data_IF_746514784400
#
_entry.id   IF_746514784400
#
_cell.length_a   1.000
_cell.length_b   1.000
_cell.length_c   1.000
_cell.angle_alpha   90.00
_cell.angle_beta   90.00
_cell.angle_gamma   90.00
#
_symmetry.space_group_name_H-M   'P 1'
#
loop_
_entity.id
_entity.type
_entity.pdbx_description
1 polymer ?
#
# COMPACT_ATOMS: atom_id res chain seq x y z
N UNK A 1 28.66 37.48 24.93
CA UNK A 1 28.43 36.36 23.95
C UNK A 1 27.47 35.71 23.72
N UNK A 2 26.67 36.14 22.86
CA UNK A 2 25.36 35.31 22.44
C UNK A 2 25.97 33.58 21.44
N UNK A 3 25.57 32.66 22.45
CA UNK A 3 26.07 31.67 21.39
C UNK A 3 24.76 31.23 20.81
N UNK A 4 25.40 31.49 19.11
CA UNK A 4 24.76 30.70 17.87
C UNK A 4 24.46 29.93 18.03
N UNK A 5 23.01 28.95 18.17
CA UNK A 5 22.76 27.41 17.99
C UNK A 5 22.27 27.53 16.70
N UNK A 6 23.12 27.08 15.84
CA UNK A 6 23.86 26.52 14.57
C UNK A 6 22.03 25.31 14.54
N UNK A 7 21.36 25.73 13.93
CA UNK A 7 20.41 24.82 13.52
C UNK A 7 20.96 23.63 12.33
N UNK A 8 21.00 22.73 12.62
CA UNK A 8 21.43 21.41 11.23
C UNK A 8 20.00 21.41 10.80
N UNK A 9 19.89 22.08 10.01
CA UNK A 9 18.75 21.41 8.33
C UNK A 9 19.56 20.53 8.03
N UNK A 10 19.01 19.16 8.20
CA UNK A 10 19.45 18.02 7.61
C UNK A 10 18.33 17.73 6.13
N UNK A 11 18.85 17.82 4.84
CA UNK A 11 18.05 17.67 3.51
C UNK A 11 17.72 16.18 3.64
N UNK A 12 16.63 15.43 3.63
CA UNK A 12 16.72 13.95 3.50
C UNK A 12 16.49 14.50 1.96
N UNK A 13 17.15 14.15 1.05
CA UNK A 13 17.30 13.92 0.15
C UNK A 13 17.34 12.18 -0.92
N UNK A 14 15.58 11.67 -0.61
CA UNK A 14 15.17 10.68 -1.33
C UNK A 14 15.44 10.41 -2.96
N UNK A 15 16.02 9.68 -3.76
CA UNK A 15 16.66 9.41 -5.32
C UNK A 15 15.30 8.32 -5.40
N UNK A 16 14.29 8.56 -5.97
CA UNK A 16 13.19 7.72 -6.13
C UNK A 16 13.58 7.65 -7.63
N UNK A 17 14.25 6.42 -8.19
CA UNK A 17 14.55 6.37 -9.85
C UNK A 17 13.30 5.01 -9.84
N UNK A 18 12.67 5.64 -10.68
CA UNK A 18 10.56 4.73 -11.05
C UNK A 18 11.48 4.05 -12.38
N UNK A 19 11.55 2.85 -12.54
CA UNK A 19 11.07 1.92 -13.65
C UNK A 19 9.87 1.43 -14.11
N UNK A 20 9.22 1.20 -15.05
CA UNK A 20 8.07 0.25 -15.45
C UNK A 20 7.80 -0.47 -16.39
N UNK A 21 7.63 -1.41 -15.94
CA UNK A 21 7.37 -3.03 -16.54
C UNK A 21 6.02 -3.21 -16.66
N UNK A 22 5.64 -4.55 -17.82
CA UNK A 22 4.60 -4.77 -18.41
C UNK A 22 4.46 -6.57 -17.74
N UNK A 23 3.42 -6.90 -17.70
CA UNK A 23 3.44 -8.06 -17.19
C UNK A 23 3.85 -9.36 -18.08
N UNK A 24 5.09 -9.74 -17.94
CA UNK A 24 5.62 -11.09 -18.94
C UNK A 24 6.87 -11.98 -18.56
N UNK A 25 6.70 -11.46 -16.82
CA UNK A 25 7.25 -12.59 -16.20
C UNK A 25 6.96 -13.37 -14.82
N UNK A 26 7.68 -14.35 -14.69
CA UNK A 26 6.78 -15.23 -13.18
C UNK A 26 7.06 -14.81 -12.02
N UNK A 27 8.40 -13.28 -11.91
CA UNK A 27 8.31 -13.02 -11.26
C UNK A 27 8.09 -11.66 -10.20
N UNK A 28 6.67 -11.56 -10.97
CA UNK A 28 5.89 -10.41 -10.44
C UNK A 28 4.86 -10.91 -9.28
N UNK A 29 4.11 -10.43 -8.08
CA UNK A 29 3.74 -10.49 -7.11
C UNK A 29 2.32 -11.27 -7.87
N UNK A 30 1.96 -11.68 -6.86
CA UNK A 30 0.51 -12.60 -7.38
C UNK A 30 -0.32 -12.82 -5.99
N UNK A 31 -1.45 -12.51 -6.06
CA UNK A 31 -2.30 -13.03 -5.19
C UNK A 31 -3.75 -13.31 -5.37
N UNK A 32 -3.63 -15.04 -5.20
CA UNK A 32 -4.63 -16.02 -5.98
C UNK A 32 -5.32 -15.08 -7.64
N UNK A 33 -6.20 -14.83 -7.70
CA UNK A 33 -6.30 -14.28 -8.92
C UNK A 33 -6.04 -12.59 -9.61
N UNK A 34 -5.72 -12.01 -8.57
CA UNK A 34 -5.08 -10.59 -9.04
C UNK A 34 -3.96 -10.48 -9.87
N UNK A 35 -4.36 -9.92 -10.82
CA UNK A 35 -3.62 -9.89 -12.18
C UNK A 35 -2.83 -8.47 -12.33
N UNK A 36 -1.65 -7.99 -11.44
CA UNK A 36 -1.07 -6.87 -12.30
C UNK A 36 -0.75 -6.32 -13.33
N UNK A 37 -1.46 -5.29 -13.68
CA UNK A 37 -1.40 -4.93 -14.78
C UNK A 37 -0.02 -3.74 -15.32
N UNK A 38 0.68 -3.02 -14.42
CA UNK A 38 2.03 -2.59 -14.17
C UNK A 38 2.93 -2.21 -12.95
N UNK A 39 3.35 -2.61 -13.14
CA UNK A 39 4.62 -2.46 -11.81
C UNK A 39 5.79 -0.89 -11.92
N UNK A 40 5.93 -0.74 -10.44
CA UNK A 40 7.10 0.64 -10.45
C UNK A 40 8.10 0.17 -9.17
N UNK A 41 9.17 0.12 -9.57
CA UNK A 41 10.10 -0.11 -8.93
C UNK A 41 10.51 0.80 -8.17
N UNK A 42 10.91 0.96 -6.51
CA UNK A 42 11.22 1.70 -5.84
C UNK A 42 12.54 1.29 -4.98
N UNK A 43 13.21 2.16 -4.88
CA UNK A 43 14.90 1.83 -4.25
C UNK A 43 14.47 2.75 -3.30
N UNK A 44 14.64 2.21 -2.15
CA UNK A 44 15.11 3.28 -0.63
C UNK A 44 16.14 3.05 -0.05
N UNK A 45 17.13 3.82 0.29
CA UNK A 45 18.52 3.81 0.68
C UNK A 45 18.16 4.31 2.30
N UNK A 46 18.76 3.11 3.41
CA UNK A 46 19.54 4.20 4.79
C UNK A 46 20.97 4.05 4.53
N UNK A 47 21.04 5.68 4.74
CA UNK A 47 22.51 6.11 4.48
C UNK A 47 23.03 5.95 6.02
N UNK A 48 22.32 6.04 7.28
CA UNK A 48 22.84 5.58 8.26
C UNK A 48 23.47 4.66 8.69
N UNK A 49 23.82 4.94 9.63
CA UNK A 49 24.93 3.53 10.53
C UNK A 49 23.82 2.49 11.15
N UNK A 50 22.73 3.11 11.50
CA UNK A 50 21.85 1.86 12.69
C UNK A 50 20.44 1.51 11.21
N UNK A 51 20.02 0.90 12.09
CA UNK A 51 19.08 0.06 11.23
C UNK A 51 18.03 1.33 11.37
N UNK A 52 16.79 1.22 10.69
CA UNK A 52 15.35 1.87 10.75
C UNK A 52 14.29 0.79 10.60
N UNK A 53 13.88 0.70 11.78
CA UNK A 53 13.11 0.04 12.09
C UNK A 53 11.19 0.71 12.02
N UNK A 54 10.54 0.07 11.37
CA UNK A 54 9.07 1.10 11.14
C UNK A 54 9.21 2.09 10.74
N UNK A 55 10.11 2.07 9.97
CA UNK A 55 10.38 3.24 9.09
C UNK A 55 9.27 4.02 8.07
N UNK A 56 8.67 4.90 8.45
CA UNK A 56 7.94 5.40 7.45
C UNK A 56 8.50 5.99 6.02
N UNK A 57 7.71 5.63 5.17
CA UNK A 57 7.86 5.86 3.36
C UNK A 57 6.57 7.11 3.08
N UNK A 58 7.32 7.60 2.88
CA UNK A 58 6.23 9.10 2.32
C UNK A 58 6.85 8.63 0.25
N UNK A 59 5.72 8.66 -0.88
CA UNK A 59 5.81 9.12 -1.96
C UNK A 59 5.03 10.19 -2.34
N UNK A 60 5.60 11.28 -2.38
CA UNK A 60 4.70 12.58 -3.09
C UNK A 60 4.28 12.67 -4.02
N UNK A 61 3.20 13.17 -4.55
CA UNK A 61 2.54 13.59 -5.69
C UNK A 61 3.34 13.28 -6.65
N UNK A 62 4.64 14.41 -6.88
CA UNK A 62 5.29 14.87 -7.44
C UNK A 62 6.34 13.69 -8.10
N UNK A 63 6.63 12.60 -7.71
CA UNK A 63 7.75 11.61 -7.53
C UNK A 63 6.61 10.28 -8.05
N UNK A 64 5.39 10.58 -7.87
CA UNK A 64 4.38 9.38 -8.22
C UNK A 64 3.88 9.10 -9.55
N UNK A 65 4.16 8.16 -10.60
CA UNK A 65 4.18 8.43 -12.33
C UNK A 65 2.63 8.57 -12.31
N UNK A 66 1.75 8.01 -11.71
CA UNK A 66 0.19 8.16 -11.90
C UNK A 66 -0.69 8.91 -11.22
N UNK A 67 -0.85 9.71 -11.45
CA UNK A 67 -1.73 10.48 -10.35
C UNK A 67 -3.38 10.41 -9.93
N UNK A 68 -4.25 10.80 -9.67
CA UNK A 68 -5.49 10.47 -9.08
C UNK A 68 -5.61 8.90 -9.06
N UNK A 69 -4.99 8.07 -8.50
CA UNK A 69 -4.96 6.91 -9.08
C UNK A 69 -6.17 6.12 -7.33
N UNK A 70 -7.26 5.56 -7.32
CA UNK A 70 -7.80 4.81 -6.34
C UNK A 70 -6.67 4.59 -5.55
N UNK A 71 -6.97 4.62 -4.45
CA UNK A 71 -6.20 3.00 -3.22
C UNK A 71 -6.19 1.84 -3.29
N UNK A 72 -7.78 1.33 -4.34
CA UNK A 72 -7.98 0.01 -4.40
C UNK A 72 -7.42 -0.54 -5.55
N UNK A 73 -6.57 0.50 -6.17
CA UNK A 73 -5.71 -0.06 -7.67
C UNK A 73 -4.55 -0.49 -7.04
N UNK A 74 -3.92 0.16 -6.25
CA UNK A 74 -2.48 0.10 -5.67
C UNK A 74 -1.80 -1.08 -4.47
N UNK A 75 -0.77 -1.87 -5.07
CA UNK A 75 -0.35 -2.67 -3.90
C UNK A 75 1.33 -2.41 -3.80
N UNK A 76 1.46 -1.97 -2.89
CA UNK A 76 2.88 -1.71 -2.49
C UNK A 76 3.19 -3.35 -1.85
N UNK A 77 4.14 -3.75 -2.15
CA UNK A 77 5.24 -5.44 -2.10
C UNK A 77 6.23 -4.55 -1.93
N UNK A 78 6.62 -6.18 -0.40
CA UNK A 78 7.73 -6.13 -0.13
C UNK A 78 8.50 -7.43 -1.19
N UNK A 79 9.57 -7.50 -1.89
CA UNK A 79 9.62 -9.40 -2.67
C UNK A 79 10.61 -9.82 -1.27
N UNK A 80 11.42 -9.36 -0.64
CA UNK A 80 12.07 -9.58 0.59
C UNK A 80 11.37 -10.44 1.56
N UNK A 81 9.79 -10.23 2.02
CA UNK A 81 9.10 -10.81 2.70
C UNK A 81 9.00 -11.58 2.51
N UNK A 82 8.26 -12.93 3.40
CA UNK A 82 7.70 -14.07 3.57
C UNK A 82 6.01 -13.88 2.89
N UNK A 83 5.50 -14.46 1.73
CA UNK A 83 4.84 -14.10 1.55
C UNK A 83 3.77 -15.17 2.32
N UNK A 84 2.09 -14.38 2.26
CA UNK A 84 1.07 -14.64 3.37
C UNK A 84 0.85 -16.66 2.35
N UNK A 85 0.35 -17.24 3.80
CA UNK A 85 0.03 -18.38 2.89
C UNK A 85 -1.32 -18.08 3.04
N UNK A 86 -2.14 -19.72 2.31
CA UNK A 86 -3.82 -19.55 2.22
C UNK A 86 -4.56 -19.35 3.62
N UNK A 87 -5.00 -18.66 3.75
CA UNK A 87 -5.58 -18.45 5.52
C UNK A 87 -7.00 -19.54 4.86
N UNK A 88 -7.77 -19.54 6.66
CA UNK A 88 -8.35 -20.76 7.09
C UNK A 88 -9.78 -20.46 6.50
N UNK A 89 -11.08 -21.08 6.08
CA UNK A 89 -11.94 -20.56 5.80
C UNK A 89 -12.27 -19.81 7.27
N UNK A 90 -12.00 -20.26 8.29
CA UNK A 90 -12.58 -19.74 9.65
C UNK A 90 -12.09 -18.13 9.69
N UNK A 91 -10.71 -17.84 8.94
CA UNK A 91 -10.08 -17.02 9.11
C UNK A 91 -10.93 -15.80 8.13
N UNK A 92 -11.13 -16.28 6.92
CA UNK A 92 -11.84 -15.85 5.33
C UNK A 92 -13.27 -15.21 6.06
N UNK A 93 -14.29 -16.23 6.76
CA UNK A 93 -15.56 -15.72 7.82
C UNK A 93 -15.48 -14.80 7.91
N UNK A 94 -14.50 -14.13 9.29
CA UNK A 94 -14.21 -13.39 9.97
C UNK A 94 -13.71 -11.72 8.84
N UNK A 95 -12.58 -12.08 8.47
CA UNK A 95 -12.05 -10.64 7.88
C UNK A 95 -12.48 -10.58 6.39
N UNK A 96 -13.23 -11.35 5.36
CA UNK A 96 -14.07 -10.95 4.11
C UNK A 96 -12.48 -10.54 3.14
N UNK A 97 -13.37 -9.75 2.95
CA UNK A 97 -12.39 -9.21 1.44
C UNK A 97 -11.36 -8.82 1.91
N UNK A 98 -10.97 -8.07 2.95
CA UNK A 98 -10.02 -7.29 3.60
C UNK A 98 -8.36 -8.17 3.89
N UNK A 99 -9.34 -9.77 4.09
CA UNK A 99 -8.31 -10.86 4.32
C UNK A 99 -6.95 -11.15 3.23
N UNK A 100 -5.83 -10.90 3.55
CA UNK A 100 -4.43 -11.26 2.35
C UNK A 100 -4.68 -12.94 2.20
N UNK A 101 -4.73 -13.13 1.16
CA UNK A 101 -5.07 -14.57 0.29
C UNK A 101 -3.40 -15.27 0.17
N UNK A 102 -3.02 -16.29 -0.09
CA UNK A 102 -1.99 -17.11 -0.53
C UNK A 102 -0.91 -15.94 -1.92
N UNK A 103 0.30 -15.70 -1.73
CA UNK A 103 0.93 -14.80 -2.43
C UNK A 103 1.98 -15.33 -2.59
N UNK A 104 2.41 -15.25 -3.84
CA UNK A 104 3.83 -15.64 -4.24
C UNK A 104 4.91 -14.12 -4.78
N UNK A 105 5.85 -14.09 -4.54
CA UNK A 105 6.94 -13.40 -4.85
C UNK A 105 6.74 -12.06 -4.39
N UNK A 106 6.91 -12.10 -3.21
CA UNK A 106 6.48 -11.04 -1.81
C UNK A 106 5.60 -11.25 -1.11
N UNK A 107 5.30 -9.42 0.16
CA UNK A 107 4.21 -9.83 0.74
C UNK A 107 3.63 -8.07 0.37
N UNK A 108 2.50 -7.94 0.35
CA UNK A 108 1.92 -7.15 0.30
C UNK A 108 1.89 -6.54 1.76
N UNK A 109 2.03 -4.87 1.93
CA UNK A 109 2.15 -4.09 2.69
C UNK A 109 1.08 -3.49 2.78
N UNK A 110 0.85 -3.17 4.02
CA UNK A 110 -0.31 -2.15 4.48
C UNK A 110 0.36 -0.91 3.86
N UNK A 111 -0.57 0.03 3.60
CA UNK A 111 -0.70 1.68 3.28
C UNK A 111 -1.69 2.13 2.38
N UNK A 112 -1.47 3.43 2.62
CA UNK A 112 -2.61 4.56 2.30
C UNK A 112 -1.83 5.50 1.54
N UNK A 113 -3.24 5.94 0.62
CA UNK A 113 -2.85 7.60 0.19
C UNK A 113 -3.48 8.58 1.14
N UNK A 114 -2.69 9.20 1.43
CA UNK A 114 -3.52 10.68 2.37
C UNK A 114 -2.80 11.79 1.67
N UNK A 115 -3.25 12.69 3.00
CA UNK A 115 -3.42 14.30 2.38
C UNK A 115 -2.51 14.72 3.45
N UNK A 116 -1.25 14.74 3.08
CA UNK A 116 -0.23 15.05 4.18
C UNK A 116 0.31 16.68 3.90
N UNK A 117 -0.07 17.46 2.81
CA UNK A 117 0.34 18.33 2.66
C UNK A 117 -0.99 19.33 2.89
N UNK A 118 -2.10 18.83 2.65
CA UNK A 118 -3.48 19.71 3.35
C UNK A 118 -4.11 20.04 2.42
N UNK A 119 -3.75 20.05 1.09
CA UNK A 119 -4.73 20.62 0.03
C UNK A 119 -5.62 20.02 -0.61
N UNK A 120 -6.38 18.90 0.31
CA UNK A 120 -7.59 18.30 0.22
C UNK A 120 -7.97 17.16 -1.15
N UNK A 121 -6.87 16.91 -1.21
CA UNK A 121 -5.79 15.32 -2.52
C UNK A 121 -5.65 14.41 -1.39
N UNK A 122 -6.00 13.27 -1.61
CA UNK A 122 -5.45 12.00 -1.14
C UNK A 122 -4.63 11.60 -2.20
N UNK A 123 -3.36 11.91 -2.41
CA UNK A 123 -2.36 11.44 -3.54
C UNK A 123 -1.01 11.26 -2.95
N UNK A 124 -0.71 11.22 -1.70
CA UNK A 124 0.65 10.99 -1.22
C UNK A 124 0.80 9.27 -0.34
N UNK A 125 1.23 8.08 -1.26
CA UNK A 125 1.38 7.05 -0.61
C UNK A 125 2.32 6.80 0.64
N UNK A 126 1.33 6.81 1.35
CA UNK A 126 2.45 6.21 2.84
C UNK A 126 2.40 4.66 3.43
N UNK A 127 3.37 3.95 3.86
CA UNK A 127 3.40 2.89 4.57
C UNK A 127 5.06 2.91 5.34
N UNK A 128 5.02 1.67 5.86
CA UNK A 128 6.12 1.32 6.82
C UNK A 128 7.06 0.30 6.48
N UNK A 129 8.33 0.27 6.70
CA UNK A 129 9.17 -0.73 6.39
C UNK A 129 10.46 -0.91 7.19
N UNK A 130 11.17 -1.79 7.59
CA UNK A 130 12.55 -2.11 7.93
C UNK A 130 13.22 -1.55 7.13
N UNK A 131 14.39 -1.06 7.21
CA UNK A 131 15.82 -0.54 6.47
C UNK A 131 16.98 -1.02 7.51
N UNK A 132 17.96 -1.80 6.72
CA UNK A 132 19.02 -2.30 7.51
C UNK A 132 20.36 -0.99 7.30
N UNK A 133 21.01 -0.60 8.09
CA UNK A 133 21.70 0.25 8.11
C UNK A 133 22.80 -0.17 6.83
N UNK A 134 23.16 0.75 6.21
CA UNK A 134 23.86 1.39 5.14
C UNK A 134 22.96 0.34 4.20
N UNK A 135 22.12 -0.30 3.97
CA UNK A 135 21.26 -1.16 2.92
C UNK A 135 20.45 -0.12 2.05
N UNK A 136 20.23 -0.83 0.57
CA UNK A 136 19.65 -0.30 -0.15
C UNK A 136 18.08 -1.48 -0.02
N UNK A 137 16.53 -1.26 -0.46
CA UNK A 137 15.82 -2.01 -0.03
C UNK A 137 15.08 -1.48 -1.57
N UNK A 138 14.90 -2.53 -1.79
CA UNK A 138 13.85 -2.82 -3.59
C UNK A 138 12.66 -3.55 -2.63
N UNK A 139 11.59 -2.30 -3.53
CA UNK A 139 10.12 -2.55 -3.31
C UNK A 139 9.29 -2.31 -4.48
N UNK A 140 7.82 -2.61 -4.54
CA UNK A 140 7.07 -2.51 -6.04
C UNK A 140 5.95 -1.90 -5.78
N UNK A 141 5.58 -1.16 -6.40
CA UNK A 141 3.98 -1.01 -6.21
C UNK A 141 3.35 -1.58 -7.74
N UNK A 142 1.95 -2.64 -7.35
CA UNK A 142 1.44 -2.93 -8.52
C UNK A 142 0.61 -1.94 -8.29
N UNK A 143 0.23 -1.84 -9.81
CA UNK A 143 -1.17 -1.61 -10.67
C UNK A 143 -1.88 -2.49 -10.92
N UNK A 144 -3.08 -2.17 -10.24
CA UNK A 144 -4.39 -2.95 -11.15
C UNK A 144 -5.42 -3.11 -10.07
N UNK A 145 -6.83 -3.67 -10.37
CA UNK A 145 -7.75 -3.56 -10.24
C UNK A 145 -7.37 -4.77 -9.02
N UNK A 146 -7.39 -4.66 -7.15
CA UNK A 146 -7.00 -5.55 -6.11
C UNK A 146 -8.43 -5.67 -5.26
N UNK A 147 -9.42 -6.00 -5.78
CA UNK A 147 -10.82 -5.60 -4.67
C UNK A 147 -11.27 -6.80 -5.24
N UNK A 148 -11.53 -7.63 -4.09
CA UNK A 148 -12.28 -8.69 -3.55
C UNK A 148 -13.51 -8.53 -3.18
N UNK A 149 -14.60 -9.46 -3.90
CA UNK A 149 -16.11 -9.71 -3.50
C UNK A 149 -16.12 -9.44 -1.83
N UNK A 150 -17.65 -9.53 -1.66
CA UNK A 150 -17.17 -9.56 0.48
C UNK A 150 -18.07 -10.83 0.37
N UNK A 151 -17.68 -10.73 1.89
CA UNK A 151 -18.01 -12.24 1.88
C UNK A 151 -19.92 -12.44 1.58
N UNK A 152 -20.28 -14.12 1.84
CA UNK A 152 -21.37 -14.15 1.19
C UNK A 152 -22.17 -13.73 2.47
N UNK A 153 -23.13 -12.53 2.40
CA UNK A 153 -23.95 -11.79 3.21
C UNK A 153 -25.35 -12.03 3.56
N UNK A 154 -26.40 -13.10 4.19
CA UNK A 154 -27.85 -12.91 4.40
C UNK A 154 -28.68 -11.99 4.50
N UNK A 155 -29.46 -11.85 5.04
CA UNK A 155 -30.37 -9.97 4.47
C UNK A 155 -29.78 -9.68 5.95
N UNK A 156 -29.13 -8.67 6.35
CA UNK A 156 -29.10 -7.42 6.99
C UNK A 156 -29.38 -5.86 6.44
N UNK A 157 -29.96 -5.18 7.52
CA UNK A 157 -30.61 -3.82 7.59
C UNK A 157 -29.03 -3.04 8.44
N UNK A 158 -28.92 -2.26 7.58
CA UNK A 158 -27.35 -1.23 8.27
C UNK A 158 -27.81 0.09 7.88
N UNK A 159 -26.79 0.79 8.75
CA UNK A 159 -26.59 2.61 8.13
C UNK A 159 -25.42 2.37 7.48
N UNK A 160 -25.67 2.88 6.15
CA UNK A 160 -24.30 3.42 5.24
C UNK A 160 -23.81 4.82 5.17
N UNK A 161 -22.77 5.02 5.49
CA UNK A 161 -21.94 6.29 4.73
C UNK A 161 -22.13 6.31 3.36
N UNK A 162 -23.04 7.59 2.89
CA UNK A 162 -23.05 8.02 1.42
C UNK A 162 -22.28 9.36 1.46
N UNK A 163 -20.96 9.85 1.97
CA UNK A 163 -20.08 10.70 2.64
C UNK A 163 -20.79 11.61 4.02
N UNK A 164 -22.07 12.24 2.99
CA UNK A 164 -22.46 12.97 4.37
C UNK A 164 -23.57 12.53 4.60
N UNK A 165 -24.44 11.73 4.32
CA UNK A 165 -25.46 11.04 4.25
C UNK A 165 -25.37 9.86 4.97
N UNK A 166 -25.82 9.83 5.98
CA UNK A 166 -26.69 8.46 6.17
C UNK A 166 -27.56 7.87 5.61
N UNK A 167 -27.79 6.22 5.08
CA UNK A 167 -28.59 5.79 4.55
C UNK A 167 -29.43 4.66 5.08
N UNK A 168 -30.20 3.81 5.07
CA UNK A 168 -30.37 2.56 5.53
C UNK A 168 -30.13 1.73 4.15
N UNK A 169 -29.81 1.01 4.63
CA UNK A 169 -28.74 0.16 3.31
C UNK A 169 -29.87 -1.43 3.65
N UNK A 170 -30.62 -2.15 2.96
CA UNK A 170 -31.04 -3.13 2.77
C UNK A 170 -29.94 -4.14 1.75
N UNK A 171 -29.48 -4.96 2.20
CA UNK A 171 -28.47 -6.12 2.04
C UNK A 171 -29.16 -7.44 1.65
N UNK A 172 -28.70 -8.50 0.56
CA UNK A 172 -29.19 -9.67 0.49
C UNK A 172 -28.77 -9.98 -0.36
N UNK A 173 -28.38 -11.58 -0.34
CA UNK A 173 -27.81 -12.54 -1.11
C UNK A 173 -27.87 -11.72 -2.85
N UNK A 174 -29.35 -11.51 -3.27
CA UNK A 174 -29.74 -10.85 -4.25
C UNK A 174 -29.50 -9.40 -4.52
N UNK A 175 -29.26 -8.84 -3.40
CA UNK A 175 -29.36 -6.97 -3.64
C UNK A 175 -28.12 -6.50 -3.06
N UNK A 176 -27.02 -5.71 -3.20
CA UNK A 176 -25.68 -5.58 -2.96
C UNK A 176 -25.33 -3.56 -2.88
#
# INVERSE_FOLDING_TARGET
MLHSKSFSLIIILLFCICRQTFPETNDWYTQENFIPQQRIEITIYNDLEFNRIDCPVIIIREDFPIQDIHKLWITVVDPGLPPSHEPSKEILALSGAHQLRKETNGHAMFHQLNDLDKDGIWDELFFMTDIRAKASKKLYIYLGYNVRGWNKHGTHAGIGSYCRHLVPFWKSEHVG
#
